data_IF_805670081098
#
_entry.id   IF_805670081098
#
_cell.length_a   1.000
_cell.length_b   1.000
_cell.length_c   1.000
_cell.angle_alpha   90.00
_cell.angle_beta   90.00
_cell.angle_gamma   90.00
#
_symmetry.space_group_name_H-M   'P 1'
#
loop_
_entity.id
_entity.type
_entity.pdbx_description
1 polymer ?
#
# COMPACT_ATOMS: atom_id res chain seq x y z
N UNK A 1 15.60 -21.80 -12.05
CA UNK A 1 15.67 -20.59 -11.31
C UNK A 1 14.90 -19.53 -12.27
N UNK A 2 13.63 -19.99 -11.27
CA UNK A 2 12.43 -18.67 -11.70
C UNK A 2 12.43 -17.62 -10.74
N UNK A 3 13.29 -16.16 -10.75
CA UNK A 3 13.46 -15.26 -10.14
C UNK A 3 12.12 -14.28 -10.13
N UNK A 4 10.86 -14.38 -9.33
CA UNK A 4 9.81 -14.12 -9.08
C UNK A 4 9.61 -12.09 -8.75
N UNK A 5 9.88 -10.97 -9.43
CA UNK A 5 9.67 -9.74 -9.00
C UNK A 5 8.12 -8.76 -8.85
N UNK A 6 8.11 -8.85 -7.30
CA UNK A 6 6.87 -8.42 -6.66
C UNK A 6 6.78 -7.17 -6.34
N UNK A 7 5.91 -5.94 -6.54
CA UNK A 7 6.28 -4.39 -6.02
C UNK A 7 4.91 -5.08 -5.21
N UNK A 8 4.61 -4.22 -3.97
CA UNK A 8 3.86 -3.94 -2.98
C UNK A 8 3.74 -2.87 -2.69
N UNK A 9 2.79 -1.50 -3.08
CA UNK A 9 2.94 -0.81 -2.40
C UNK A 9 1.72 -0.57 -0.60
N UNK A 10 3.01 0.40 -0.12
CA UNK A 10 2.36 0.29 1.17
C UNK A 10 1.75 1.81 1.59
N UNK A 11 0.74 2.09 1.91
CA UNK A 11 0.15 3.42 2.35
C UNK A 11 0.25 3.20 3.79
N UNK A 12 0.41 4.64 4.49
CA UNK A 12 -0.12 4.57 5.81
C UNK A 12 -0.30 5.94 5.76
N UNK A 13 -1.91 5.35 6.47
CA UNK A 13 -2.85 6.64 6.55
C UNK A 13 -3.26 6.93 8.39
N UNK A 14 -3.33 8.17 8.80
CA UNK A 14 -4.35 8.70 10.27
C UNK A 14 -5.67 8.15 10.22
N UNK A 15 -6.28 7.71 11.04
CA UNK A 15 -7.75 7.44 11.63
C UNK A 15 -8.27 8.88 12.58
N UNK A 16 -9.45 9.14 12.50
CA UNK A 16 -9.79 10.05 13.41
C UNK A 16 -9.65 9.56 14.84
N UNK A 17 -9.29 8.36 15.02
CA UNK A 17 -8.51 8.62 16.68
C UNK A 17 -7.03 8.08 16.80
N UNK A 18 -6.55 8.64 15.96
CA UNK A 18 -5.23 9.23 16.10
C UNK A 18 -4.64 7.87 15.07
N UNK A 19 -4.52 6.56 15.29
CA UNK A 19 -4.51 5.68 14.82
C UNK A 19 -4.18 5.54 13.63
N UNK A 20 -2.40 4.65 13.13
CA UNK A 20 -2.13 4.48 11.76
C UNK A 20 -2.38 3.20 11.03
N UNK A 21 -3.34 3.28 10.43
CA UNK A 21 -4.02 2.09 9.63
C UNK A 21 -2.94 2.07 8.35
N UNK A 22 -2.33 0.88 8.13
CA UNK A 22 -1.46 0.78 6.97
C UNK A 22 -2.25 -0.04 6.22
N UNK A 23 -2.51 -0.06 4.86
CA UNK A 23 -3.08 -0.36 3.89
C UNK A 23 -1.73 -0.91 2.75
N UNK A 24 -1.81 -2.30 2.21
CA UNK A 24 -0.60 -3.19 1.69
C UNK A 24 -1.61 -3.82 0.38
N UNK A 25 -1.09 -2.99 -0.50
CA UNK A 25 -1.74 -3.60 -2.03
C UNK A 25 -0.26 -4.86 -2.52
N UNK A 26 -0.26 -5.86 -2.40
CA UNK A 26 0.59 -6.33 -3.19
C UNK A 26 0.29 -6.87 -4.76
N UNK A 27 1.38 -7.18 -5.33
CA UNK A 27 1.34 -7.25 -7.26
C UNK A 27 0.99 -5.61 -7.95
N UNK A 28 1.35 -4.84 -7.48
CA UNK A 28 1.57 -3.13 -7.76
C UNK A 28 2.85 -3.06 -9.25
N UNK A 29 2.25 -2.60 -10.09
CA UNK A 29 2.97 -2.03 -11.33
C UNK A 29 4.42 -1.63 -10.58
N UNK A 30 5.42 -1.77 -11.55
CA UNK A 30 7.22 -1.03 -11.13
C UNK A 30 7.06 0.44 -10.90
N UNK A 31 6.00 0.84 -11.84
CA UNK A 31 6.73 1.88 -12.77
C UNK A 31 5.63 3.14 -11.93
N UNK A 32 4.78 2.62 -10.82
CA UNK A 32 4.31 3.74 -9.72
C UNK A 32 4.94 4.77 -9.10
N UNK A 33 4.85 5.59 -9.62
CA UNK A 33 5.33 7.02 -9.41
C UNK A 33 4.87 7.81 -8.24
N UNK A 34 4.92 9.02 -7.64
CA UNK A 34 4.28 9.66 -6.33
C UNK A 34 3.39 10.09 -7.48
N UNK A 35 3.05 10.50 -8.43
CA UNK A 35 2.11 11.32 -9.43
C UNK A 35 0.97 10.46 -9.85
N UNK A 36 0.96 9.00 -9.43
CA UNK A 36 0.11 7.98 -9.85
C UNK A 36 -0.41 7.57 -8.48
N UNK A 37 0.30 7.62 -7.17
CA UNK A 37 -0.07 7.03 -5.88
C UNK A 37 -0.84 8.36 -5.17
N UNK A 38 -0.29 9.24 -5.22
CA UNK A 38 -1.13 10.79 -4.65
C UNK A 38 -2.67 10.75 -4.59
N UNK A 39 -3.03 10.43 -6.26
CA UNK A 39 -4.49 10.33 -6.62
C UNK A 39 -5.49 9.38 -6.34
N UNK A 40 -4.44 8.16 -5.87
CA UNK A 40 -5.28 7.14 -5.37
C UNK A 40 -5.43 7.32 -4.04
N UNK A 41 -4.36 7.80 -2.89
CA UNK A 41 -4.14 8.23 -1.68
C UNK A 41 -5.31 9.14 -1.46
N UNK A 42 -5.35 10.20 -2.12
CA UNK A 42 -6.66 11.47 -2.53
C UNK A 42 -7.91 10.85 -2.53
N UNK A 43 -8.04 10.23 -3.80
CA UNK A 43 -9.58 9.00 -3.83
C UNK A 43 -9.81 8.22 -2.34
N UNK A 44 -8.72 7.81 -1.97
CA UNK A 44 -9.05 6.70 -0.97
C UNK A 44 -9.82 7.74 0.42
N UNK A 45 -9.18 9.11 0.82
CA UNK A 45 -9.35 9.78 1.79
C UNK A 45 -10.22 10.47 1.43
N UNK A 46 -10.88 11.10 -0.11
CA UNK A 46 -12.39 11.44 0.04
C UNK A 46 -13.11 10.26 -0.05
N UNK A 47 -13.28 9.22 -0.83
CA UNK A 47 -14.29 8.47 -1.32
C UNK A 47 -14.73 7.54 0.25
N UNK A 48 -13.78 7.68 1.18
CA UNK A 48 -14.35 7.51 2.28
C UNK A 48 -14.30 5.93 2.43
N UNK A 49 -13.96 5.26 1.25
CA UNK A 49 -14.86 3.52 0.90
C UNK A 49 -13.71 2.84 1.81
N UNK A 50 -12.36 2.66 2.17
CA UNK A 50 -11.65 1.81 2.96
C UNK A 50 -12.10 2.54 4.54
N UNK A 51 -13.33 1.66 4.86
CA UNK A 51 -13.52 1.78 6.37
C UNK A 51 -12.70 0.73 6.61
N UNK A 52 -11.46 1.60 7.50
CA UNK A 52 -10.25 0.32 8.46
C UNK A 52 -11.13 -0.56 8.96
N UNK A 53 -10.45 -1.88 9.41
CA UNK A 53 -11.00 -2.87 9.93
C UNK A 53 -11.94 -2.57 11.43
N UNK A 54 -11.33 -1.68 11.72
CA UNK A 54 -12.21 -0.78 13.20
C UNK A 54 -13.47 0.47 12.99
N UNK A 55 -13.57 0.33 11.82
CA UNK A 55 -15.02 1.25 11.18
C UNK A 55 -14.40 3.00 11.56
N UNK A 56 -13.18 3.16 11.42
CA UNK A 56 -13.32 4.64 11.30
C UNK A 56 -12.61 5.32 10.60
N UNK A 57 -12.83 6.66 9.71
CA UNK A 57 -13.06 7.27 8.99
C UNK A 57 -11.45 7.75 8.88
N UNK A 58 -10.55 7.63 7.30
CA UNK A 58 -9.24 7.93 7.49
C UNK A 58 -9.53 10.10 7.35
N UNK A 59 -8.80 10.35 8.47
CA UNK A 59 -8.19 11.69 8.22
C UNK A 59 -7.20 12.45 7.52
N UNK A 60 -5.95 11.75 7.42
CA UNK A 60 -4.93 12.12 6.70
C UNK A 60 -3.76 11.34 6.38
N UNK A 61 -3.08 11.45 4.74
CA UNK A 61 -2.24 10.53 4.87
C UNK A 61 -0.91 11.27 5.93
N UNK A 62 0.15 9.71 5.94
CA UNK A 62 1.19 9.67 6.72
C UNK A 62 2.43 9.60 6.38
N UNK A 63 2.34 8.15 4.79
CA UNK A 63 3.03 8.01 3.81
C UNK A 63 2.71 6.75 3.08
N UNK A 64 3.97 6.87 1.96
CA UNK A 64 3.70 6.07 0.89
C UNK A 64 4.82 5.50 0.58
N UNK A 65 5.13 4.48 0.53
CA UNK A 65 6.14 3.71 0.06
C UNK A 65 6.18 2.10 -1.15
N UNK A 66 6.82 1.95 -1.99
CA UNK A 66 6.84 1.00 -3.16
C UNK A 66 7.99 -0.12 -2.55
N UNK A 67 7.79 -1.10 -2.30
CA UNK A 67 8.76 -2.23 -1.46
C UNK A 67 8.78 -3.24 -3.01
N UNK A 68 9.94 -3.35 -3.29
CA UNK A 68 10.63 -4.41 -4.46
C UNK A 68 10.60 -5.32 -3.71
N UNK A 69 9.85 -6.74 -3.87
CA UNK A 69 10.03 -8.26 -3.42
C UNK A 69 10.78 -8.82 -4.12
N UNK A 70 11.69 -9.35 -3.79
CA UNK A 70 12.74 -10.56 -4.79
C UNK A 70 12.64 -12.01 -4.39
N UNK A 71 11.80 -12.71 -4.42
CA UNK A 71 11.88 -14.20 -4.54
C UNK A 71 12.58 -14.66 -5.05
N UNK A 72 13.45 -15.59 -4.69
CA UNK A 72 14.08 -16.87 -5.44
C UNK A 72 13.78 -18.02 -5.07
N UNK A 73 13.13 -19.14 -5.84
CA UNK A 73 12.70 -20.22 -5.36
C UNK A 73 14.18 -21.32 -5.20
N UNK A 74 14.54 -21.85 -4.53
CA UNK A 74 15.48 -22.88 -4.01
C UNK A 74 14.73 -23.96 -3.50
N UNK A 75 14.97 -25.17 -4.61
CA UNK A 75 14.50 -26.77 -5.17
C UNK A 75 15.61 -27.66 -3.82
N UNK A 76 15.61 -28.31 -2.64
CA UNK A 76 16.43 -28.86 -2.31
C UNK A 76 16.49 -30.79 -2.80
N UNK A 77 16.43 -31.39 -3.74
CA UNK A 77 16.30 -32.29 -4.45
C UNK A 77 15.88 -33.27 -2.35
#
# INVERSE_FOLDING_TARGET
MAVKQAYALVLGFKNSKKKTCTITIDNVKEDLTQDNITPVMDAILADNIIITSTGDDLVSKVFAKVVAKTETDYQYQ
#
